data_IF_257007340438
#
_entry.id   IF_257007340438
#
_cell.length_a   1.000
_cell.length_b   1.000
_cell.length_c   1.000
_cell.angle_alpha   90.00
_cell.angle_beta   90.00
_cell.angle_gamma   90.00
#
_symmetry.space_group_name_H-M   'P 1'
#
loop_
_entity.id
_entity.type
_entity.pdbx_description
1 polymer ?
#
# COMPACT_ATOMS: atom_id res chain seq x y z
N UNK A 1 22.67 -30.57 -3.23
CA UNK A 1 22.46 -29.25 -4.16
C UNK A 1 21.83 -28.51 -3.50
N UNK A 2 21.17 -28.43 -2.18
CA UNK A 2 20.43 -27.33 -1.35
C UNK A 2 21.22 -26.75 -0.17
N UNK A 3 22.38 -26.94 0.09
CA UNK A 3 23.24 -26.42 0.77
C UNK A 3 23.81 -24.93 0.65
N UNK A 4 24.35 -24.99 -0.79
CA UNK A 4 25.07 -23.53 -1.49
C UNK A 4 23.74 -22.47 -1.98
N UNK A 5 22.80 -23.17 -2.04
CA UNK A 5 21.80 -22.64 -2.45
C UNK A 5 21.66 -21.48 -1.36
N UNK A 6 21.00 -22.28 -0.16
CA UNK A 6 20.73 -21.87 0.98
C UNK A 6 21.94 -20.67 2.16
N UNK A 7 22.78 -20.97 1.90
CA UNK A 7 24.61 -20.48 1.93
C UNK A 7 24.79 -19.40 1.86
N UNK A 8 24.40 -19.19 0.30
CA UNK A 8 23.99 -17.76 -0.49
C UNK A 8 22.91 -17.18 -0.50
N UNK A 9 21.54 -17.66 0.30
CA UNK A 9 20.72 -17.17 0.42
C UNK A 9 20.80 -16.05 1.71
N UNK A 10 21.13 -16.78 3.01
CA UNK A 10 20.83 -16.36 3.92
C UNK A 10 21.80 -14.72 4.37
N UNK A 11 23.14 -14.85 3.62
CA UNK A 11 23.58 -13.24 3.19
C UNK A 11 23.15 -12.54 3.02
N UNK A 12 22.36 -12.63 1.58
CA UNK A 12 21.76 -11.59 0.32
C UNK A 12 20.31 -11.45 1.20
N UNK A 13 19.65 -12.51 2.01
CA UNK A 13 18.60 -11.82 2.17
C UNK A 13 18.97 -10.75 3.36
N UNK A 14 19.79 -10.77 4.36
CA UNK A 14 21.01 -9.81 5.21
C UNK A 14 20.74 -8.29 4.81
N UNK A 15 22.12 -8.62 3.47
CA UNK A 15 21.69 -7.71 2.48
C UNK A 15 21.15 -6.92 2.35
N UNK A 16 19.90 -7.35 1.57
CA UNK A 16 19.02 -6.46 1.39
C UNK A 16 18.22 -6.26 2.51
N UNK A 17 18.11 -6.61 3.72
CA UNK A 17 17.42 -5.88 4.78
C UNK A 17 17.85 -4.95 5.17
N UNK A 18 19.54 -4.87 5.06
CA UNK A 18 20.30 -3.45 5.81
C UNK A 18 19.97 -2.44 4.41
N UNK A 19 20.19 -2.96 3.42
CA UNK A 19 19.75 -1.85 2.33
C UNK A 19 18.96 -1.34 2.09
N UNK A 20 17.50 -2.05 2.57
CA UNK A 20 16.11 -1.44 2.90
C UNK A 20 16.25 -0.37 4.11
N UNK A 21 16.70 -1.12 5.37
CA UNK A 21 17.06 -0.13 6.55
C UNK A 21 17.59 0.62 6.19
N UNK A 22 18.76 0.99 5.51
CA UNK A 22 19.77 2.46 5.24
C UNK A 22 18.99 3.29 4.39
N UNK A 23 18.38 2.73 3.35
CA UNK A 23 17.81 3.50 1.90
C UNK A 23 16.23 4.01 2.18
N UNK A 24 15.86 4.17 3.24
CA UNK A 24 13.87 4.43 3.00
C UNK A 24 14.07 5.67 4.27
N UNK A 25 15.06 6.96 3.88
CA UNK A 25 14.51 7.84 4.38
C UNK A 25 13.16 8.36 4.47
N UNK A 26 12.45 8.14 3.28
CA UNK A 26 11.16 9.11 3.28
C UNK A 26 10.06 8.16 3.60
N UNK A 27 8.98 8.73 4.34
CA UNK A 27 8.13 7.60 4.56
C UNK A 27 7.31 6.88 3.41
N UNK A 28 6.73 6.02 2.99
CA UNK A 28 6.46 5.06 1.82
C UNK A 28 4.94 5.67 1.42
N UNK A 29 4.80 5.50 0.67
CA UNK A 29 2.90 5.44 -0.18
C UNK A 29 2.16 4.75 1.07
N UNK A 30 1.17 4.69 1.30
CA UNK A 30 -0.03 3.76 1.09
C UNK A 30 0.16 2.97 0.39
N UNK A 31 -0.67 1.59 0.39
CA UNK A 31 -0.83 0.95 -0.83
C UNK A 31 -0.21 -0.90 0.25
N UNK A 32 0.42 -1.47 -1.07
CA UNK A 32 1.05 -2.36 -0.94
C UNK A 32 2.45 -2.54 -0.95
N UNK A 33 2.91 -2.37 0.75
CA UNK A 33 4.33 -1.91 1.17
C UNK A 33 4.76 -3.25 1.54
N UNK A 34 6.39 -3.13 1.70
CA UNK A 34 6.62 -4.59 2.27
C UNK A 34 6.37 -4.45 4.03
N UNK A 35 6.42 -6.01 4.56
CA UNK A 35 6.51 -6.00 5.95
C UNK A 35 7.46 -5.24 6.52
N UNK A 36 8.37 -4.55 6.25
CA UNK A 36 9.00 -3.92 7.29
C UNK A 36 9.60 -2.51 7.19
N UNK A 37 8.25 -1.91 6.09
CA UNK A 37 7.87 -0.80 5.97
C UNK A 37 6.87 -0.16 7.26
N UNK A 38 5.71 -1.41 6.90
CA UNK A 38 4.72 -0.77 8.04
C UNK A 38 5.54 -1.17 9.29
N UNK A 39 5.97 -1.50 10.23
CA UNK A 39 6.27 -1.59 11.81
C UNK A 39 7.18 -0.20 11.65
N UNK A 40 8.10 0.16 10.63
CA UNK A 40 8.99 1.12 10.98
C UNK A 40 8.21 2.63 10.88
N UNK A 41 7.22 2.57 9.87
CA UNK A 41 6.17 3.84 9.34
C UNK A 41 4.75 3.78 10.33
N UNK A 42 4.66 2.84 11.40
CA UNK A 42 3.35 2.30 12.06
C UNK A 42 2.45 2.48 11.21
N UNK A 43 2.60 2.27 10.13
CA UNK A 43 1.18 2.22 9.58
C UNK A 43 0.33 0.38 9.62
N UNK A 44 -0.86 0.53 9.29
CA UNK A 44 -1.64 -0.28 10.02
C UNK A 44 -2.74 -1.00 8.59
N UNK A 45 -2.69 -2.04 8.30
CA UNK A 45 -3.97 -2.63 7.70
C UNK A 45 -4.90 -2.27 7.40
N UNK A 46 -5.22 -2.07 6.14
CA UNK A 46 -6.62 -1.34 6.36
C UNK A 46 -7.58 -2.33 6.66
N UNK A 47 -7.44 -3.45 5.96
CA UNK A 47 -8.20 -4.20 6.10
C UNK A 47 -7.31 -5.86 6.47
N UNK A 48 -7.79 -6.43 7.96
CA UNK A 48 -6.47 -7.44 8.32
C UNK A 48 -6.35 -8.84 7.57
N UNK A 49 -5.07 -8.46 6.83
CA UNK A 49 -4.78 -9.71 5.71
C UNK A 49 -5.18 -9.55 4.39
N UNK A 50 -5.42 -8.30 4.04
CA UNK A 50 -5.26 -7.58 2.65
C UNK A 50 -3.77 -7.21 2.09
N UNK A 51 -2.90 -6.70 3.01
CA UNK A 51 -1.36 -6.67 2.60
C UNK A 51 -1.56 -4.92 1.78
N UNK A 52 -2.50 -4.33 2.59
CA UNK A 52 -2.83 -3.08 1.90
C UNK A 52 -3.03 -1.93 3.13
N UNK A 53 -1.84 -0.90 3.00
CA UNK A 53 -1.39 -0.45 4.57
C UNK A 53 -1.78 0.95 4.35
N UNK A 54 -2.20 1.72 5.37
CA UNK A 54 -2.56 3.26 5.55
C UNK A 54 -1.71 3.42 6.54
N UNK A 55 -1.78 5.21 7.12
CA UNK A 55 -1.07 5.12 7.93
C UNK A 55 -2.60 5.51 9.05
N UNK A 56 -2.23 5.58 10.05
CA UNK A 56 -3.46 5.66 11.61
C UNK A 56 -3.93 7.09 10.90
N UNK A 57 -3.06 7.73 10.83
CA UNK A 57 -4.33 9.17 11.10
C UNK A 57 -4.59 9.15 9.62
N UNK A 58 -4.93 8.64 8.48
CA UNK A 58 -5.68 8.65 7.70
C UNK A 58 -6.75 7.73 7.96
N UNK A 59 -6.61 6.79 8.88
CA UNK A 59 -7.88 6.32 9.20
C UNK A 59 -8.46 7.01 10.07
N UNK A 60 -8.00 8.18 11.46
CA UNK A 60 -8.88 8.38 11.93
C UNK A 60 -9.57 9.57 11.16
N UNK A 61 -8.85 10.56 10.16
CA UNK A 61 -9.43 11.17 9.30
C UNK A 61 -10.77 10.47 8.34
N UNK A 62 -10.21 9.58 7.75
CA UNK A 62 -11.60 8.91 7.14
C UNK A 62 -12.87 8.22 7.97
N UNK A 63 -12.68 8.01 9.30
CA UNK A 63 -13.95 7.77 10.25
C UNK A 63 -14.66 9.17 10.93
N UNK A 64 -13.89 10.18 10.53
CA UNK A 64 -14.57 11.35 10.94
C UNK A 64 -15.30 11.98 10.13
N UNK A 65 -15.22 11.55 8.44
CA UNK A 65 -16.33 12.02 7.76
C UNK A 65 -17.82 11.43 7.98
N UNK A 66 -18.74 12.23 7.43
CA UNK A 66 -20.42 12.53 7.65
C UNK A 66 -20.73 11.42 6.84
N UNK A 67 -20.37 10.39 5.55
CA UNK A 67 -20.67 9.65 4.67
C UNK A 67 -19.91 8.86 4.17
N UNK A 68 -20.52 7.73 4.08
CA UNK A 68 -19.47 6.48 3.86
C UNK A 68 -18.81 6.77 2.56
N UNK A 69 -19.40 7.40 1.23
CA UNK A 69 -18.69 8.52 0.15
C UNK A 69 -17.60 9.13 0.59
N UNK A 70 -17.32 10.08 1.42
CA UNK A 70 -16.53 10.51 2.21
C UNK A 70 -15.89 10.33 2.71
N UNK A 71 -15.54 8.86 3.56
CA UNK A 71 -14.91 7.95 3.94
C UNK A 71 -14.10 7.26 2.95
N UNK A 72 -14.80 7.27 1.79
CA UNK A 72 -14.19 6.20 0.71
C UNK A 72 -13.23 7.03 -0.24
N UNK A 73 -13.28 8.66 -0.58
CA UNK A 73 -12.91 9.53 -0.87
C UNK A 73 -11.70 9.79 -0.12
N UNK A 74 -11.87 9.86 0.64
CA UNK A 74 -10.76 10.65 1.90
C UNK A 74 -9.39 9.20 1.54
N UNK A 75 -10.01 7.62 1.78
CA UNK A 75 -8.99 6.70 1.40
C UNK A 75 -8.28 6.69 -0.18
N UNK A 76 -9.32 6.61 -0.71
CA UNK A 76 -8.93 6.90 -1.99
C UNK A 76 -7.46 7.74 -2.47
N UNK A 77 -7.86 9.01 -1.69
CA UNK A 77 -7.02 10.19 -1.51
C UNK A 77 -5.89 9.94 -1.03
N UNK A 78 -5.34 9.00 -0.01
CA UNK A 78 -4.37 8.31 0.68
C UNK A 78 -3.77 7.56 -0.18
N UNK A 79 -4.43 7.07 -1.48
CA UNK A 79 -3.48 6.07 -2.46
C UNK A 79 -2.93 6.25 -3.43
N UNK A 80 -4.15 7.50 -3.92
CA UNK A 80 -3.86 8.48 -5.23
C UNK A 80 -3.81 9.79 -5.32
N UNK A 81 -3.07 10.33 -6.45
CA UNK A 81 -3.18 11.33 -6.40
C UNK A 81 -4.30 11.95 -7.05
N UNK A 82 -4.97 13.46 -7.34
CA UNK A 82 -6.06 13.59 -8.06
C UNK A 82 -5.78 13.48 -8.96
N UNK A 83 -4.27 13.73 -9.83
CA UNK A 83 -4.21 13.42 -11.07
C UNK A 83 -4.50 11.74 -11.64
N UNK A 84 -3.69 10.95 -10.89
CA UNK A 84 -3.75 9.74 -11.35
C UNK A 84 -5.78 9.05 -11.00
N UNK A 85 -6.17 10.05 -9.94
CA UNK A 85 -7.41 9.91 -10.14
C UNK A 85 -8.43 10.31 -11.37
N UNK A 86 -7.81 10.76 -12.04
CA UNK A 86 -8.73 11.17 -13.47
C UNK A 86 -8.74 10.55 -14.20
N UNK A 87 -7.30 9.46 -14.18
CA UNK A 87 -7.03 8.64 -15.47
C UNK A 87 -7.72 7.33 -14.90
N UNK A 88 -8.47 7.12 -14.02
CA UNK A 88 -8.68 5.98 -13.31
C UNK A 88 -10.37 5.75 -13.76
N UNK A 89 -10.98 4.21 -13.38
CA UNK A 89 -12.02 3.96 -13.64
C UNK A 89 -12.65 2.89 -12.77
N UNK A 90 -13.48 2.40 -11.92
CA UNK A 90 -14.02 1.34 -11.08
C UNK A 90 -14.05 0.49 -12.36
N UNK A 91 -13.87 0.05 -13.57
CA UNK A 91 -13.79 -1.28 -14.34
C UNK A 91 -12.84 -1.84 -14.22
N UNK A 92 -13.04 -3.43 -14.44
CA UNK A 92 -11.93 -4.11 -13.64
C UNK A 92 -10.85 -4.38 -14.69
N UNK A 93 -11.31 -3.58 -15.98
CA UNK A 93 -9.87 -3.61 -17.16
C UNK A 93 -9.58 -2.37 -17.29
N UNK A 94 -10.18 -1.50 -17.69
CA UNK A 94 -10.13 0.20 -17.67
C UNK A 94 -10.68 0.12 -18.38
N UNK A 95 -11.76 1.27 -19.23
CA UNK A 95 -12.48 1.46 -20.15
C UNK A 95 -12.35 3.33 -20.70
N UNK A 96 -12.61 3.51 -21.59
CA UNK A 96 -12.17 4.90 -22.24
C UNK A 96 -10.81 5.33 -22.43
N UNK A 97 -10.09 4.23 -22.20
CA UNK A 97 -8.69 4.81 -22.35
C UNK A 97 -8.25 5.17 -20.72
N UNK A 98 -8.87 4.62 -19.92
CA UNK A 98 -8.42 4.94 -18.05
C UNK A 98 -7.98 3.82 -18.11
N UNK A 99 -7.38 3.50 -16.68
CA UNK A 99 -6.46 2.73 -16.11
C UNK A 99 -7.89 2.10 -15.30
N UNK A 100 -7.83 1.05 -14.66
CA UNK A 100 -8.17 -0.01 -13.62
C UNK A 100 -7.71 0.68 -11.84
N UNK A 101 -8.23 0.98 -10.89
CA UNK A 101 -8.00 0.93 -9.90
C UNK A 101 -7.02 -0.50 -9.35
N UNK A 102 -6.33 -0.36 -8.35
CA UNK A 102 -5.41 -2.07 -8.01
C UNK A 102 -6.77 -2.58 -7.25
N UNK A 103 -7.38 -3.93 -7.55
CA UNK A 103 -7.80 -4.43 -6.93
C UNK A 103 -8.42 -4.81 -5.50
N UNK A 104 -7.09 -4.54 -5.36
CA UNK A 104 -6.71 -5.17 -3.61
C UNK A 104 -7.01 -4.08 -2.49
N UNK A 105 -6.37 -2.80 -3.60
CA UNK A 105 -6.71 -1.34 -2.81
C UNK A 105 -8.26 -1.27 -2.53
N UNK A 106 -9.24 -1.62 -3.93
CA UNK A 106 -10.64 -0.97 -4.19
C UNK A 106 -10.94 -2.07 -2.93
N UNK A 107 -11.16 -3.53 -3.19
CA UNK A 107 -11.50 -4.38 -2.10
C UNK A 107 -11.15 -4.43 -0.67
N UNK A 108 -10.20 -3.60 -0.26
CA UNK A 108 -10.13 -3.10 1.16
C UNK A 108 -10.57 -1.88 1.37
N UNK A 109 -10.88 -1.17 0.37
CA UNK A 109 -11.98 0.45 0.76
C UNK A 109 -14.01 -0.25 0.97
N UNK A 110 -13.94 -1.43 0.36
CA UNK A 110 -15.32 -2.03 0.39
C UNK A 110 -15.83 -2.92 1.21
#
# INVERSE_FOLDING_TARGET
>A
MCKKLKQENDPLKRNLEEVLQNKVSEPPRPGKVHPLNDRRFQMVDLIPGSRVFVYANTIEQASKRASGTGCAACLLNAFYTNEELKGKNLEKTGANGKSAFDPDILNSII
#
